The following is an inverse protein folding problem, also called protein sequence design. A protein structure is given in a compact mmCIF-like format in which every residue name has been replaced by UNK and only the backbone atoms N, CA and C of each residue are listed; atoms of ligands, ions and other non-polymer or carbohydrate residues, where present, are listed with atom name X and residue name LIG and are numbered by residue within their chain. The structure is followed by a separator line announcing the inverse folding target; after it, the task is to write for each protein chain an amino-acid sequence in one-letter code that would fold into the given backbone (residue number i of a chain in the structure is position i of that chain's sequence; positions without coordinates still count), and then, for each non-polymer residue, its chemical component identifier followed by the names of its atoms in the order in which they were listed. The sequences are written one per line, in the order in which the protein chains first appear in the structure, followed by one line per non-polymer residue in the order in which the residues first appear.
data_IF_475651183747
#
_entry.id   IF_475651183747
#
_cell.length_a   1.000
_cell.length_b   1.000
_cell.length_c   1.000
_cell.angle_alpha   90.00
_cell.angle_beta   90.00
_cell.angle_gamma   90.00
#
_symmetry.space_group_name_H-M   'P 1'
#
loop_
_entity.id
_entity.type
_entity.pdbx_description
1 polymer ?
2 non-polymer ?
3 non-polymer ?
4 non-polymer ?
5 non-polymer ?
6 water ?
#
# COMPACT_ATOMS: atom_id res chain seq x y z
N UNK A 24 -16.19 -20.40 18.16
CA UNK A 24 -15.20 -20.08 17.15
C UNK A 24 -14.36 -18.88 17.57
N UNK A 25 -13.04 -19.04 17.57
CA UNK A 25 -12.16 -17.91 17.90
C UNK A 25 -12.25 -16.82 16.84
N UNK A 26 -12.21 -15.58 17.31
CA UNK A 26 -12.16 -14.39 16.45
C UNK A 26 -10.70 -14.00 16.32
N UNK A 27 -10.08 -14.34 15.18
CA UNK A 27 -8.66 -14.14 14.99
C UNK A 27 -8.39 -12.92 14.12
N UNK A 28 -7.38 -12.15 14.51
CA UNK A 28 -7.06 -10.86 13.91
C UNK A 28 -5.63 -10.92 13.38
N UNK A 29 -5.46 -10.60 12.11
CA UNK A 29 -4.13 -10.44 11.56
C UNK A 29 -3.62 -9.03 11.81
N UNK A 30 -2.34 -8.94 12.17
CA UNK A 30 -1.65 -7.67 12.37
C UNK A 30 -0.33 -7.72 11.61
N UNK A 31 -0.05 -6.68 10.84
CA UNK A 31 1.19 -6.62 10.10
C UNK A 31 1.70 -5.18 10.08
N UNK A 32 2.83 -4.99 9.43
CA UNK A 32 3.56 -3.75 9.40
C UNK A 32 5.04 -4.03 9.31
N UNK A 33 5.80 -3.01 8.95
CA UNK A 33 7.24 -3.15 8.83
C UNK A 33 7.89 -3.53 10.14
N UNK A 34 9.18 -3.85 10.05
CA UNK A 34 9.92 -4.26 11.24
C UNK A 34 10.00 -3.10 12.22
N UNK A 35 9.81 -3.42 13.51
CA UNK A 35 9.88 -2.45 14.60
C UNK A 35 8.83 -1.36 14.46
N UNK A 36 7.71 -1.64 13.79
CA UNK A 36 6.62 -0.68 13.70
C UNK A 36 5.73 -0.68 14.93
N UNK A 37 5.84 -1.68 15.79
CA UNK A 37 4.99 -1.78 16.96
C UNK A 37 3.86 -2.77 16.88
N UNK A 38 3.97 -3.79 16.02
CA UNK A 38 2.89 -4.75 15.87
C UNK A 38 2.61 -5.48 17.17
N UNK A 39 3.66 -6.03 17.80
CA UNK A 39 3.48 -6.79 19.03
C UNK A 39 3.00 -5.91 20.19
N UNK A 40 3.44 -4.66 20.24
CA UNK A 40 2.95 -3.76 21.28
C UNK A 40 1.51 -3.34 21.02
N UNK A 41 1.09 -3.27 19.75
CA UNK A 41 -0.28 -2.89 19.44
C UNK A 41 -1.25 -3.95 19.93
N UNK A 42 -0.93 -5.23 19.71
CA UNK A 42 -1.78 -6.31 20.20
C UNK A 42 -1.78 -6.38 21.72
N UNK A 43 -0.60 -6.23 22.34
CA UNK A 43 -0.53 -6.19 23.79
C UNK A 43 -1.45 -5.12 24.34
N UNK A 44 -1.45 -3.94 23.71
CA UNK A 44 -2.38 -2.88 24.09
C UNK A 44 -3.83 -3.31 23.88
N UNK A 45 -4.11 -4.01 22.78
CA UNK A 45 -5.47 -4.47 22.52
C UNK A 45 -5.96 -5.39 23.62
N UNK A 46 -5.10 -6.32 24.06
CA UNK A 46 -5.47 -7.23 25.14
C UNK A 46 -5.72 -6.47 26.42
N UNK A 47 -4.80 -5.57 26.77
CA UNK A 47 -4.90 -4.83 28.03
C UNK A 47 -6.17 -3.99 28.09
N UNK A 48 -6.57 -3.41 26.96
CA UNK A 48 -7.80 -2.64 26.89
C UNK A 48 -9.03 -3.51 26.66
N UNK A 49 -8.85 -4.76 26.27
CA UNK A 49 -9.98 -5.69 26.20
C UNK A 49 -10.34 -6.22 27.58
N UNK A 50 -9.33 -6.50 28.40
CA UNK A 50 -9.58 -7.09 29.72
C UNK A 50 -10.37 -6.17 30.63
N UNK A 51 -10.04 -4.88 30.63
CA UNK A 51 -10.79 -3.94 31.45
C UNK A 51 -12.09 -3.57 30.76
N UNK A 52 -13.19 -3.64 31.50
CA UNK A 52 -14.53 -3.45 30.97
C UNK A 52 -14.79 -4.36 29.76
N UNK A 58 -14.45 -12.18 31.35
CA UNK A 58 -13.10 -12.34 30.82
C UNK A 58 -13.13 -13.05 29.47
N UNK A 59 -12.93 -12.29 28.40
CA UNK A 59 -12.63 -12.87 27.11
C UNK A 59 -11.14 -13.17 27.05
N UNK A 60 -10.80 -14.42 26.71
CA UNK A 60 -9.42 -14.86 26.76
C UNK A 60 -8.74 -14.69 25.41
N UNK A 61 -7.51 -14.19 25.44
CA UNK A 61 -6.81 -13.71 24.26
C UNK A 61 -5.38 -14.25 24.26
N UNK A 62 -4.90 -14.67 23.09
CA UNK A 62 -3.54 -15.18 22.92
C UNK A 62 -2.94 -14.51 21.69
N UNK A 63 -1.64 -14.22 21.74
CA UNK A 63 -0.92 -13.54 20.67
C UNK A 63 0.11 -14.51 20.09
N UNK A 64 -0.03 -14.83 18.81
CA UNK A 64 0.98 -15.59 18.09
C UNK A 64 1.75 -14.66 17.16
N UNK A 65 3.02 -14.97 16.95
CA UNK A 65 3.90 -14.18 16.11
C UNK A 65 4.43 -15.01 14.96
N UNK A 66 4.49 -14.40 13.77
CA UNK A 66 4.96 -15.11 12.58
C UNK A 66 6.42 -15.51 12.71
N UNK A 67 7.19 -14.78 13.53
CA UNK A 67 8.60 -15.11 13.71
C UNK A 67 8.80 -16.50 14.30
N UNK A 68 7.77 -17.09 14.91
CA UNK A 68 7.89 -18.44 15.42
C UNK A 68 7.90 -19.48 14.31
N UNK A 69 7.42 -19.14 13.12
CA UNK A 69 7.16 -20.10 12.07
C UNK A 69 8.18 -20.02 10.94
N UNK A 70 9.40 -19.58 11.25
CA UNK A 70 10.48 -19.63 10.26
C UNK A 70 10.73 -21.07 9.83
N UNK A 71 11.31 -21.22 8.65
CA UNK A 71 11.47 -22.53 8.06
C UNK A 71 12.66 -23.27 8.68
N UNK A 72 12.67 -24.58 8.48
CA UNK A 72 13.80 -25.42 8.86
C UNK A 72 14.88 -25.26 7.79
N UNK A 73 15.99 -24.65 8.16
CA UNK A 73 17.07 -24.39 7.20
C UNK A 73 17.89 -25.65 6.98
N UNK A 74 18.28 -25.86 5.72
CA UNK A 74 19.29 -26.86 5.41
C UNK A 74 20.66 -26.33 5.84
N UNK A 75 21.69 -27.18 5.70
CA UNK A 75 23.03 -26.75 6.09
C UNK A 75 23.61 -25.75 5.09
N UNK A 76 23.21 -25.84 3.82
CA UNK A 76 23.61 -24.82 2.85
C UNK A 76 22.96 -23.48 3.18
N UNK A 77 21.65 -23.48 3.37
CA UNK A 77 20.95 -22.25 3.74
C UNK A 77 21.46 -21.71 5.07
N UNK A 78 21.79 -22.59 6.02
CA UNK A 78 22.32 -22.15 7.29
C UNK A 78 23.68 -21.49 7.13
N UNK A 79 24.53 -22.04 6.25
CA UNK A 79 25.82 -21.43 6.00
C UNK A 79 25.67 -20.05 5.38
N UNK A 80 24.74 -19.90 4.43
CA UNK A 80 24.46 -18.59 3.85
C UNK A 80 23.99 -17.60 4.90
N UNK A 81 23.18 -18.07 5.86
CA UNK A 81 22.67 -17.20 6.90
C UNK A 81 23.79 -16.70 7.81
N UNK A 82 24.76 -17.57 8.12
CA UNK A 82 25.88 -17.14 8.95
C UNK A 82 26.80 -16.19 8.21
N UNK A 83 26.86 -16.29 6.89
CA UNK A 83 27.61 -15.35 6.06
C UNK A 83 26.84 -14.06 5.78
N UNK A 84 25.64 -13.93 6.33
CA UNK A 84 24.81 -12.77 6.05
C UNK A 84 24.28 -12.73 4.63
N UNK A 85 24.07 -13.90 4.02
CA UNK A 85 23.65 -14.00 2.63
C UNK A 85 22.30 -14.69 2.49
N UNK A 86 21.40 -14.49 3.46
CA UNK A 86 20.09 -15.12 3.42
C UNK A 86 19.03 -14.09 3.76
N UNK A 87 17.97 -14.06 2.96
CA UNK A 87 16.89 -13.08 3.11
C UNK A 87 15.82 -13.66 4.02
N UNK A 88 15.78 -13.19 5.26
CA UNK A 88 14.78 -13.63 6.22
C UNK A 88 13.52 -12.77 6.19
N UNK A 89 13.46 -11.76 5.32
CA UNK A 89 12.27 -10.95 5.11
C UNK A 89 11.52 -11.35 3.84
N UNK A 90 11.94 -12.42 3.18
CA UNK A 90 11.26 -12.91 1.99
C UNK A 90 10.15 -13.88 2.38
N UNK A 91 9.02 -13.84 1.67
CA UNK A 91 7.91 -14.75 2.01
C UNK A 91 8.29 -16.22 2.06
N UNK A 92 9.24 -16.66 1.23
CA UNK A 92 9.64 -18.06 1.22
C UNK A 92 10.42 -18.47 2.47
N UNK A 93 10.88 -17.50 3.27
CA UNK A 93 11.60 -17.82 4.51
C UNK A 93 10.67 -18.31 5.61
N UNK A 94 9.36 -18.24 5.41
CA UNK A 94 8.39 -18.62 6.44
C UNK A 94 7.66 -19.90 6.04
N UNK A 95 7.44 -20.78 7.02
CA UNK A 95 6.77 -22.05 6.81
C UNK A 95 5.26 -21.81 6.64
N UNK A 96 4.91 -21.31 5.45
CA UNK A 96 3.53 -20.89 5.21
C UNK A 96 2.55 -22.06 5.31
N UNK A 97 3.00 -23.28 5.00
CA UNK A 97 2.14 -24.44 5.14
C UNK A 97 1.83 -24.72 6.61
N UNK A 98 2.84 -24.58 7.47
CA UNK A 98 2.61 -24.76 8.90
C UNK A 98 1.76 -23.64 9.48
N UNK A 99 1.98 -22.41 9.00
CA UNK A 99 1.14 -21.28 9.43
C UNK A 99 -0.32 -21.53 9.07
N UNK A 100 -0.56 -21.93 7.82
CA UNK A 100 -1.92 -22.17 7.37
C UNK A 100 -2.56 -23.32 8.13
N UNK A 101 -1.78 -24.38 8.40
CA UNK A 101 -2.31 -25.51 9.14
C UNK A 101 -2.59 -25.14 10.59
N UNK A 102 -1.64 -24.48 11.25
CA UNK A 102 -1.81 -24.10 12.65
C UNK A 102 -3.00 -23.15 12.81
N UNK A 103 -3.09 -22.14 11.95
CA UNK A 103 -4.20 -21.21 12.03
C UNK A 103 -5.53 -21.89 11.70
N UNK A 104 -5.50 -22.84 10.75
CA UNK A 104 -6.73 -23.53 10.35
C UNK A 104 -7.37 -24.23 11.54
N UNK A 105 -6.57 -24.99 12.31
CA UNK A 105 -7.11 -25.73 13.43
C UNK A 105 -7.52 -24.80 14.57
N UNK A 106 -6.82 -23.68 14.74
CA UNK A 106 -7.21 -22.71 15.77
C UNK A 106 -8.61 -22.19 15.50
N UNK A 107 -8.92 -21.86 14.24
CA UNK A 107 -10.26 -21.44 13.88
C UNK A 107 -11.30 -22.52 14.13
N UNK A 108 -10.89 -23.79 14.12
CA UNK A 108 -11.79 -24.91 14.36
C UNK A 108 -11.84 -25.31 15.84
N UNK A 109 -11.40 -24.42 16.73
CA UNK A 109 -11.53 -24.63 18.16
C UNK A 109 -10.56 -25.62 18.77
N UNK A 110 -9.60 -26.12 18.01
CA UNK A 110 -8.71 -27.15 18.53
C UNK A 110 -7.54 -26.54 19.28
N UNK A 111 -6.86 -27.38 20.06
CA UNK A 111 -5.61 -27.02 20.71
C UNK A 111 -4.44 -27.34 19.77
N UNK A 112 -3.51 -26.40 19.66
CA UNK A 112 -2.39 -26.53 18.73
C UNK A 112 -1.09 -26.42 19.50
N UNK A 113 -0.05 -27.01 18.92
CA UNK A 113 1.31 -26.84 19.41
C UNK A 113 2.07 -25.92 18.46
N UNK A 114 2.86 -25.03 19.02
CA UNK A 114 3.47 -23.92 18.29
C UNK A 114 4.99 -24.09 18.38
N UNK A 115 5.71 -24.05 17.26
CA UNK A 115 7.18 -24.15 17.32
C UNK A 115 7.79 -22.97 18.04
N UNK A 116 9.02 -23.19 18.52
CA UNK A 116 9.88 -22.12 19.02
C UNK A 116 11.13 -22.11 18.17
N UNK A 117 11.51 -20.93 17.68
CA UNK A 117 12.60 -20.76 16.75
C UNK A 117 13.63 -19.83 17.38
N UNK A 118 14.91 -20.11 17.13
CA UNK A 118 16.01 -19.32 17.67
C UNK A 118 16.61 -18.48 16.54
N UNK A 119 16.46 -17.17 16.64
CA UNK A 119 17.00 -16.28 15.61
C UNK A 119 18.52 -16.34 15.58
N UNK A 120 19.16 -16.47 16.73
CA UNK A 120 20.62 -16.52 16.79
C UNK A 120 21.12 -17.80 16.13
N UNK A 121 20.43 -18.91 16.35
CA UNK A 121 20.83 -20.20 15.83
C UNK A 121 20.20 -20.54 14.49
N UNK A 122 19.13 -19.83 14.11
CA UNK A 122 18.37 -20.17 12.91
C UNK A 122 17.91 -21.63 12.95
N UNK A 123 17.45 -22.06 14.12
CA UNK A 123 17.00 -23.43 14.30
C UNK A 123 15.62 -23.45 14.94
N UNK A 124 14.80 -24.39 14.50
CA UNK A 124 13.55 -24.70 15.17
C UNK A 124 13.82 -25.74 16.25
N UNK A 125 13.51 -25.40 17.49
CA UNK A 125 13.82 -26.28 18.61
C UNK A 125 12.80 -27.41 18.69
N UNK A 126 13.13 -28.42 19.50
CA UNK A 126 12.25 -29.58 19.67
C UNK A 126 11.05 -29.24 20.54
N UNK A 127 11.25 -28.43 21.58
CA UNK A 127 10.15 -28.00 22.42
C UNK A 127 9.12 -27.22 21.62
N UNK A 128 7.86 -27.32 22.04
CA UNK A 128 6.77 -26.54 21.46
C UNK A 128 6.00 -25.86 22.59
N UNK A 129 5.07 -25.00 22.21
CA UNK A 129 4.24 -24.26 23.16
C UNK A 129 2.78 -24.65 22.90
N UNK A 130 2.10 -25.10 23.95
CA UNK A 130 0.69 -25.43 23.84
C UNK A 130 -0.15 -24.16 23.88
N UNK A 131 -1.09 -24.05 22.96
CA UNK A 131 -2.01 -22.92 22.90
C UNK A 131 -3.42 -23.48 22.95
N UNK A 132 -4.12 -23.22 24.04
CA UNK A 132 -5.48 -23.70 24.25
C UNK A 132 -6.48 -22.73 23.64
N UNK A 133 -7.68 -23.20 23.30
CA UNK A 133 -8.67 -22.33 22.64
C UNK A 133 -8.89 -21.02 23.37
N UNK A 134 -9.08 -19.96 22.60
CA UNK A 134 -9.31 -18.62 23.11
C UNK A 134 -10.49 -18.00 22.37
N UNK A 135 -10.93 -16.85 22.86
CA UNK A 135 -11.99 -16.10 22.20
C UNK A 135 -11.46 -15.18 21.11
N UNK A 136 -10.26 -14.63 21.28
CA UNK A 136 -9.60 -13.78 20.30
C UNK A 136 -8.17 -14.26 20.12
N UNK A 137 -7.68 -14.28 18.88
CA UNK A 137 -6.33 -14.73 18.56
C UNK A 137 -5.68 -13.68 17.66
N UNK A 138 -4.67 -12.99 18.18
CA UNK A 138 -3.89 -12.03 17.39
C UNK A 138 -2.71 -12.75 16.75
N UNK A 139 -2.57 -12.59 15.44
CA UNK A 139 -1.43 -13.15 14.71
C UNK A 139 -0.61 -12.01 14.11
N UNK A 140 0.64 -11.88 14.57
CA UNK A 140 1.48 -10.74 14.28
C UNK A 140 2.68 -11.18 13.43
N UNK A 141 2.97 -10.42 12.38
CA UNK A 141 4.12 -10.72 11.55
C UNK A 141 4.22 -9.73 10.40
N UNK A 142 5.45 -9.59 9.90
CA UNK A 142 5.71 -8.65 8.81
C UNK A 142 5.02 -9.06 7.51
N UNK A 143 4.72 -10.34 7.34
CA UNK A 143 4.08 -10.83 6.12
C UNK A 143 2.82 -11.63 6.44
N UNK A 144 2.10 -11.23 7.49
CA UNK A 144 0.91 -11.96 7.90
C UNK A 144 -0.18 -11.93 6.83
N UNK A 145 -0.17 -10.91 5.97
CA UNK A 145 -1.19 -10.77 4.95
C UNK A 145 -0.70 -11.16 3.56
N UNK A 146 0.52 -11.71 3.44
CA UNK A 146 1.06 -11.98 2.12
C UNK A 146 0.33 -13.14 1.44
N UNK A 147 0.18 -14.26 2.15
CA UNK A 147 -0.48 -15.42 1.59
C UNK A 147 -2.00 -15.24 1.63
N UNK A 148 -2.65 -15.49 0.49
CA UNK A 148 -4.09 -15.27 0.40
C UNK A 148 -4.87 -16.23 1.29
N UNK A 149 -4.47 -17.50 1.31
CA UNK A 149 -5.17 -18.48 2.15
C UNK A 149 -5.08 -18.11 3.62
N UNK A 150 -3.89 -17.69 4.08
CA UNK A 150 -3.75 -17.19 5.45
C UNK A 150 -4.57 -15.92 5.62
N UNK A 151 -4.55 -15.05 4.61
CA UNK A 151 -5.19 -13.73 4.73
C UNK A 151 -6.69 -13.85 4.91
N UNK A 152 -7.31 -14.82 4.23
CA UNK A 152 -8.77 -14.97 4.33
C UNK A 152 -9.20 -15.56 5.66
N UNK A 153 -8.28 -16.07 6.47
CA UNK A 153 -8.63 -16.61 7.77
C UNK A 153 -8.86 -15.53 8.81
N UNK A 154 -8.29 -14.33 8.63
CA UNK A 154 -8.44 -13.26 9.60
C UNK A 154 -9.78 -12.56 9.41
N UNK A 155 -10.59 -12.53 10.46
CA UNK A 155 -11.82 -11.75 10.44
C UNK A 155 -11.55 -10.25 10.48
N UNK A 156 -10.34 -9.85 10.86
CA UNK A 156 -9.97 -8.45 10.98
C UNK A 156 -8.47 -8.33 10.74
N UNK A 157 -8.09 -7.33 9.95
CA UNK A 157 -6.70 -7.14 9.54
C UNK A 157 -6.27 -5.72 9.85
N UNK A 158 -5.20 -5.59 10.63
CA UNK A 158 -4.64 -4.29 11.02
C UNK A 158 -3.24 -4.14 10.44
N UNK A 159 -2.90 -2.93 10.01
CA UNK A 159 -1.56 -2.61 9.54
C UNK A 159 -0.99 -1.48 10.38
N UNK A 160 0.13 -1.74 11.02
CA UNK A 160 0.79 -0.75 11.87
C UNK A 160 1.77 0.06 11.03
N UNK A 161 1.68 1.38 11.13
CA UNK A 161 2.41 2.31 10.27
C UNK A 161 3.28 3.20 11.15
N UNK A 162 4.58 3.23 10.86
CA UNK A 162 5.52 3.99 11.66
C UNK A 162 6.64 4.51 10.77
N UNK A 163 7.13 5.71 11.10
CA UNK A 163 8.21 6.34 10.36
C UNK A 163 9.39 5.38 10.20
N UNK A 164 10.04 5.45 9.04
CA UNK A 164 11.11 4.51 8.71
C UNK A 164 12.30 4.66 9.66
N UNK A 165 12.77 5.89 9.86
CA UNK A 165 13.91 6.08 10.75
C UNK A 165 13.56 5.75 12.19
N UNK A 166 12.32 5.98 12.60
CA UNK A 166 11.90 5.54 13.93
C UNK A 166 11.98 4.03 14.05
N UNK A 167 11.47 3.31 13.05
CA UNK A 167 11.54 1.86 13.06
C UNK A 167 13.00 1.37 13.01
N UNK A 168 13.83 2.01 12.19
CA UNK A 168 15.22 1.58 12.07
C UNK A 168 15.98 1.77 13.38
N UNK A 169 15.76 2.91 14.05
CA UNK A 169 16.44 3.15 15.33
C UNK A 169 15.99 2.16 16.38
N UNK A 170 14.72 1.74 16.34
CA UNK A 170 14.28 0.64 17.21
C UNK A 170 14.88 -0.68 16.75
N UNK A 171 14.94 -0.91 15.43
CA UNK A 171 15.53 -2.13 14.90
C UNK A 171 16.99 -2.28 15.34
N UNK A 172 17.76 -1.19 15.27
CA UNK A 172 19.19 -1.27 15.54
C UNK A 172 19.43 -1.59 17.02
N UNK A 173 18.76 -0.87 17.92
CA UNK A 173 18.92 -1.13 19.35
C UNK A 173 18.45 -2.54 19.69
N UNK A 174 17.32 -2.97 19.12
CA UNK A 174 16.79 -4.30 19.39
C UNK A 174 17.77 -5.38 18.96
N UNK A 175 18.32 -5.25 17.74
CA UNK A 175 19.21 -6.28 17.21
C UNK A 175 20.56 -6.30 17.90
N UNK A 176 20.99 -5.19 18.51
CA UNK A 176 22.24 -5.19 19.26
C UNK A 176 22.04 -5.94 20.58
N UNK A 177 20.94 -5.66 21.28
CA UNK A 177 20.69 -6.34 22.54
C UNK A 177 20.25 -7.78 22.33
N UNK A 178 19.29 -8.00 21.42
CA UNK A 178 18.63 -9.30 21.34
C UNK A 178 19.54 -10.37 20.75
N UNK A 179 20.54 -9.98 19.95
CA UNK A 179 21.42 -10.96 19.32
C UNK A 179 22.89 -10.57 19.35
N UNK A 180 23.25 -9.49 20.03
CA UNK A 180 24.66 -9.18 20.26
C UNK A 180 25.46 -9.01 18.99
N UNK A 181 24.85 -8.46 17.94
CA UNK A 181 25.49 -8.40 16.64
C UNK A 181 26.10 -7.02 16.38
N UNK A 182 26.94 -6.98 15.35
CA UNK A 182 27.72 -5.80 15.01
C UNK A 182 26.88 -4.78 14.25
N UNK A 183 27.17 -3.49 14.50
CA UNK A 183 26.37 -2.43 13.91
C UNK A 183 26.50 -2.38 12.39
N UNK A 184 27.74 -2.45 11.88
CA UNK A 184 27.95 -2.46 10.44
C UNK A 184 27.20 -3.60 9.78
N UNK A 185 27.06 -4.73 10.49
CA UNK A 185 26.32 -5.86 9.93
C UNK A 185 24.82 -5.60 9.93
N UNK A 186 24.30 -4.98 10.99
CA UNK A 186 22.86 -4.68 11.05
C UNK A 186 22.48 -3.74 9.91
N UNK A 187 23.23 -2.66 9.72
CA UNK A 187 22.87 -1.66 8.73
C UNK A 187 23.02 -2.22 7.32
N UNK A 188 24.03 -3.06 7.09
CA UNK A 188 24.20 -3.67 5.77
C UNK A 188 23.13 -4.72 5.49
N UNK A 189 22.72 -5.48 6.52
CA UNK A 189 21.63 -6.43 6.32
C UNK A 189 20.30 -5.71 6.13
N UNK A 190 20.12 -4.57 6.78
CA UNK A 190 18.90 -3.79 6.60
C UNK A 190 18.78 -3.29 5.18
N UNK A 191 19.84 -2.66 4.66
CA UNK A 191 19.79 -2.08 3.32
C UNK A 191 19.69 -3.18 2.26
N UNK A 192 20.35 -4.31 2.49
CA UNK A 192 20.36 -5.37 1.49
C UNK A 192 19.04 -6.13 1.44
N UNK A 193 18.45 -6.43 2.60
CA UNK A 193 17.33 -7.35 2.66
C UNK A 193 16.06 -6.74 3.22
N UNK A 194 16.16 -6.07 4.38
CA UNK A 194 14.95 -5.68 5.11
C UNK A 194 14.19 -4.60 4.36
N UNK A 195 14.87 -3.48 4.06
CA UNK A 195 14.22 -2.38 3.35
C UNK A 195 13.67 -2.79 1.98
N UNK A 196 14.43 -3.47 1.11
CA UNK A 196 13.84 -3.88 -0.18
C UNK A 196 12.66 -4.84 -0.04
N UNK A 197 12.74 -5.79 0.90
CA UNK A 197 11.63 -6.73 1.08
C UNK A 197 10.40 -6.03 1.65
N UNK A 198 10.60 -5.03 2.50
CA UNK A 198 9.47 -4.24 2.98
C UNK A 198 8.73 -3.59 1.83
N UNK A 199 9.47 -2.99 0.89
CA UNK A 199 8.85 -2.28 -0.21
C UNK A 199 8.26 -3.23 -1.25
N UNK A 200 8.87 -4.40 -1.43
CA UNK A 200 8.38 -5.35 -2.43
C UNK A 200 7.30 -6.28 -1.90
N UNK A 201 7.38 -6.70 -0.64
CA UNK A 201 6.49 -7.73 -0.12
C UNK A 201 5.52 -7.24 0.95
N UNK A 202 6.00 -6.53 1.97
CA UNK A 202 5.15 -6.18 3.11
C UNK A 202 4.23 -5.00 2.79
N UNK A 203 4.79 -3.91 2.27
CA UNK A 203 4.00 -2.69 2.07
C UNK A 203 2.83 -2.87 1.12
N UNK A 204 2.92 -3.64 0.02
CA UNK A 204 1.72 -3.87 -0.80
C UNK A 204 0.57 -4.49 -0.03
N UNK A 205 0.84 -5.27 1.02
CA UNK A 205 -0.23 -5.89 1.79
C UNK A 205 -1.03 -4.88 2.60
N UNK A 206 -0.57 -3.64 2.71
CA UNK A 206 -1.31 -2.63 3.46
C UNK A 206 -2.69 -2.39 2.86
N UNK A 207 -2.86 -2.67 1.58
CA UNK A 207 -4.16 -2.50 0.95
C UNK A 207 -5.19 -3.53 1.40
N UNK A 208 -4.76 -4.59 2.09
CA UNK A 208 -5.68 -5.61 2.59
C UNK A 208 -6.20 -5.31 3.99
N UNK A 209 -5.63 -4.33 4.68
CA UNK A 209 -6.00 -4.07 6.06
C UNK A 209 -7.38 -3.43 6.16
N UNK A 210 -8.10 -3.77 7.23
CA UNK A 210 -9.36 -3.11 7.54
C UNK A 210 -9.13 -1.78 8.26
N UNK A 211 -8.06 -1.70 9.07
CA UNK A 211 -7.71 -0.50 9.80
C UNK A 211 -6.21 -0.31 9.71
N UNK A 212 -5.77 0.88 9.32
CA UNK A 212 -4.35 1.24 9.31
C UNK A 212 -4.08 2.15 10.49
N UNK A 213 -3.05 1.83 11.27
CA UNK A 213 -2.77 2.54 12.51
C UNK A 213 -1.50 3.37 12.36
N UNK A 214 -1.62 4.68 12.15
CA UNK A 214 -0.44 5.54 12.18
C UNK A 214 0.06 5.70 13.61
N UNK A 215 1.37 5.94 13.74
CA UNK A 215 2.06 6.11 15.01
C UNK A 215 2.04 4.85 15.87
N UNK A 216 1.59 3.72 15.34
CA UNK A 216 1.71 2.46 16.05
C UNK A 216 0.93 2.43 17.34
N UNK A 217 1.61 2.03 18.43
CA UNK A 217 0.95 1.89 19.72
C UNK A 217 0.59 3.21 20.36
N UNK A 218 1.16 4.32 19.88
CA UNK A 218 0.83 5.63 20.43
C UNK A 218 -0.54 6.12 19.99
N UNK A 219 -1.18 5.45 19.02
CA UNK A 219 -2.48 5.87 18.50
C UNK A 219 -3.59 5.22 19.32
N UNK A 220 -3.68 5.65 20.59
CA UNK A 220 -4.63 5.04 21.50
C UNK A 220 -6.07 5.26 21.06
N UNK A 221 -6.34 6.34 20.31
CA UNK A 221 -7.68 6.58 19.81
C UNK A 221 -8.04 5.53 18.76
N UNK A 222 -7.12 5.24 17.85
CA UNK A 222 -7.34 4.19 16.86
C UNK A 222 -7.51 2.83 17.54
N UNK A 223 -6.66 2.53 18.52
CA UNK A 223 -6.75 1.26 19.22
C UNK A 223 -8.09 1.12 19.94
N UNK A 224 -8.52 2.20 20.61
CA UNK A 224 -9.81 2.18 21.31
C UNK A 224 -10.94 1.82 20.36
N UNK A 225 -10.98 2.46 19.19
CA UNK A 225 -12.00 2.14 18.19
C UNK A 225 -11.94 0.67 17.81
N UNK A 226 -10.73 0.12 17.67
CA UNK A 226 -10.58 -1.30 17.33
C UNK A 226 -11.11 -2.17 18.47
N UNK A 227 -10.73 -1.84 19.71
CA UNK A 227 -11.12 -2.65 20.86
C UNK A 227 -12.64 -2.70 20.99
N UNK A 228 -13.29 -1.54 20.88
CA UNK A 228 -14.75 -1.51 20.94
C UNK A 228 -15.38 -2.21 19.74
N UNK A 229 -14.72 -2.17 18.58
CA UNK A 229 -15.22 -2.92 17.43
C UNK A 229 -15.11 -4.43 17.66
N UNK A 230 -14.09 -4.87 18.38
CA UNK A 230 -13.97 -6.30 18.71
C UNK A 230 -15.02 -6.68 19.74
N UNK A 231 -15.19 -5.84 20.77
CA UNK A 231 -16.10 -6.17 21.87
C UNK A 231 -17.52 -6.34 21.37
N UNK A 232 -17.96 -5.51 20.43
CA UNK A 232 -19.33 -5.58 19.95
C UNK A 232 -19.53 -6.61 18.83
N UNK A 233 -18.44 -7.14 18.27
CA UNK A 233 -18.57 -8.31 17.40
C UNK A 233 -18.75 -9.58 18.24
N UNK A 234 -18.23 -9.57 19.47
CA UNK A 234 -18.33 -10.71 20.37
C UNK A 234 -19.61 -10.69 21.21
N UNK A 235 -20.40 -9.63 21.14
CA UNK A 235 -21.62 -9.55 21.93
C UNK A 235 -22.86 -9.74 21.05
N UNK B 23 10.17 4.61 -32.75
CA UNK B 23 8.84 4.33 -33.28
C UNK B 23 7.85 3.87 -32.22
N UNK B 24 8.29 3.89 -30.95
CA UNK B 24 7.47 3.43 -29.84
C UNK B 24 7.07 4.60 -28.94
N UNK B 25 5.85 4.59 -28.41
CA UNK B 25 5.37 5.72 -27.61
C UNK B 25 6.14 5.89 -26.32
N UNK B 26 6.43 7.15 -25.99
CA UNK B 26 7.14 7.50 -24.75
C UNK B 26 6.11 7.70 -23.64
N UNK B 27 6.05 6.76 -22.71
CA UNK B 27 5.05 6.76 -21.65
C UNK B 27 5.55 7.51 -20.42
N UNK B 28 4.75 8.46 -19.94
CA UNK B 28 5.12 9.31 -18.82
C UNK B 28 4.05 9.19 -17.75
N UNK B 29 4.47 8.88 -16.52
CA UNK B 29 3.56 8.79 -15.39
C UNK B 29 3.64 10.02 -14.53
N UNK B 30 2.47 10.56 -14.17
CA UNK B 30 2.34 11.74 -13.33
C UNK B 30 1.48 11.37 -12.14
N UNK B 31 1.94 11.72 -10.93
CA UNK B 31 1.17 11.47 -9.73
C UNK B 31 1.32 12.66 -8.79
N UNK B 32 0.68 12.55 -7.64
CA UNK B 32 0.55 13.63 -6.68
C UNK B 32 -0.84 13.56 -6.07
N UNK B 33 -1.03 14.32 -5.00
CA UNK B 33 -2.28 14.32 -4.29
C UNK B 33 -3.42 14.89 -5.12
N UNK B 34 -4.61 14.83 -4.54
CA UNK B 34 -5.78 15.38 -5.20
C UNK B 34 -5.64 16.89 -5.34
N UNK B 35 -5.99 17.40 -6.52
CA UNK B 35 -5.89 18.83 -6.82
C UNK B 35 -4.48 19.37 -6.59
N UNK B 36 -3.47 18.55 -6.83
CA UNK B 36 -2.09 19.03 -6.81
C UNK B 36 -1.69 19.72 -8.11
N UNK B 37 -2.36 19.39 -9.21
CA UNK B 37 -2.07 19.98 -10.50
C UNK B 37 -1.60 18.97 -11.52
N UNK B 38 -1.97 17.70 -11.32
CA UNK B 38 -1.55 16.64 -12.24
C UNK B 38 -2.03 16.92 -13.66
N UNK B 39 -3.31 17.24 -13.82
CA UNK B 39 -3.86 17.47 -15.16
C UNK B 39 -3.29 18.74 -15.78
N UNK B 40 -3.12 19.80 -14.97
CA UNK B 40 -2.56 21.04 -15.50
C UNK B 40 -1.11 20.85 -15.95
N UNK B 41 -0.32 20.14 -15.15
CA UNK B 41 1.09 19.93 -15.47
C UNK B 41 1.23 19.17 -16.79
N UNK B 42 0.36 18.19 -17.01
CA UNK B 42 0.33 17.49 -18.30
C UNK B 42 -0.12 18.42 -19.42
N UNK B 43 -1.13 19.26 -19.15
CA UNK B 43 -1.57 20.23 -20.14
C UNK B 43 -0.45 21.20 -20.50
N UNK B 44 0.25 21.71 -19.48
CA UNK B 44 1.36 22.62 -19.73
C UNK B 44 2.46 21.95 -20.55
N UNK B 45 2.76 20.69 -20.22
CA UNK B 45 3.76 19.94 -20.99
C UNK B 45 3.34 19.82 -22.44
N UNK B 46 2.05 19.52 -22.68
CA UNK B 46 1.56 19.37 -24.04
C UNK B 46 1.64 20.69 -24.80
N UNK B 47 1.24 21.79 -24.15
CA UNK B 47 1.31 23.09 -24.81
C UNK B 47 2.75 23.49 -25.12
N UNK B 48 3.66 23.21 -24.19
CA UNK B 48 5.06 23.56 -24.39
C UNK B 48 5.73 22.68 -25.43
N UNK B 49 5.27 21.43 -25.57
CA UNK B 49 5.83 20.54 -26.57
C UNK B 49 5.52 21.03 -27.98
N UNK B 50 4.26 21.37 -28.24
CA UNK B 50 3.90 21.84 -29.57
C UNK B 50 4.41 23.22 -29.89
N UNK B 51 4.56 24.08 -28.87
CA UNK B 51 5.03 25.43 -29.10
C UNK B 51 6.51 25.46 -29.47
N UNK B 52 7.30 24.54 -28.92
CA UNK B 52 8.73 24.48 -29.20
C UNK B 52 9.08 23.43 -30.26
N UNK B 53 8.12 23.07 -31.11
CA UNK B 53 8.33 22.04 -32.12
C UNK B 53 8.86 22.65 -33.41
N UNK B 54 9.95 22.08 -33.92
CA UNK B 54 10.58 22.51 -35.16
C UNK B 54 10.94 23.99 -35.12
N UNK B 58 5.53 18.00 -36.09
CA UNK B 58 5.08 18.09 -34.71
C UNK B 58 4.96 16.71 -34.08
N UNK B 59 4.76 16.68 -32.77
CA UNK B 59 4.69 15.44 -32.01
C UNK B 59 3.28 15.24 -31.48
N UNK B 60 2.71 14.07 -31.72
CA UNK B 60 1.40 13.71 -31.22
C UNK B 60 1.51 13.24 -29.78
N UNK B 61 0.67 13.78 -28.90
CA UNK B 61 0.69 13.43 -27.49
C UNK B 61 -0.74 13.39 -26.95
N UNK B 62 -1.02 12.37 -26.14
CA UNK B 62 -2.34 12.11 -25.58
C UNK B 62 -2.22 12.03 -24.06
N UNK B 63 -3.31 12.37 -23.36
CA UNK B 63 -3.36 12.35 -21.91
C UNK B 63 -4.42 11.35 -21.46
N UNK B 64 -4.01 10.43 -20.58
CA UNK B 64 -4.92 9.49 -19.93
C UNK B 64 -5.01 9.82 -18.45
N UNK B 65 -6.14 9.46 -17.84
CA UNK B 65 -6.39 9.74 -16.43
C UNK B 65 -6.83 8.47 -15.73
N UNK B 66 -6.26 8.22 -14.55
CA UNK B 66 -6.61 7.04 -13.77
C UNK B 66 -8.08 7.03 -13.39
N UNK B 67 -8.71 8.21 -13.30
CA UNK B 67 -10.11 8.30 -12.92
C UNK B 67 -11.06 7.70 -13.94
N UNK B 68 -10.56 7.31 -15.12
CA UNK B 68 -11.39 6.60 -16.08
C UNK B 68 -11.50 5.12 -15.78
N UNK B 69 -10.63 4.59 -14.91
CA UNK B 69 -10.50 3.15 -14.71
C UNK B 69 -11.05 2.70 -13.36
N UNK B 70 -12.07 3.39 -12.86
CA UNK B 70 -12.77 2.93 -11.67
C UNK B 70 -13.42 1.57 -11.93
N UNK B 71 -13.54 0.78 -10.87
CA UNK B 71 -14.31 -0.45 -10.97
C UNK B 71 -15.80 -0.15 -10.97
N UNK B 72 -16.56 -0.98 -11.68
CA UNK B 72 -18.01 -0.88 -11.61
C UNK B 72 -18.48 -1.47 -10.29
N UNK B 73 -19.33 -0.75 -9.58
CA UNK B 73 -19.70 -1.13 -8.23
C UNK B 73 -20.85 -2.14 -8.23
N UNK B 74 -20.81 -3.06 -7.26
CA UNK B 74 -21.97 -3.88 -6.96
C UNK B 74 -22.98 -3.06 -6.18
N UNK B 75 -24.27 -3.39 -6.37
CA UNK B 75 -25.33 -2.65 -5.69
C UNK B 75 -25.18 -2.70 -4.18
N UNK B 76 -24.48 -3.70 -3.66
CA UNK B 76 -24.08 -3.68 -2.26
C UNK B 76 -23.12 -2.53 -1.99
N UNK B 77 -22.15 -2.32 -2.88
CA UNK B 77 -21.18 -1.24 -2.70
C UNK B 77 -21.81 0.12 -3.00
N UNK B 78 -22.69 0.18 -4.00
CA UNK B 78 -23.40 1.43 -4.27
C UNK B 78 -24.25 1.85 -3.08
N UNK B 79 -24.73 0.88 -2.29
CA UNK B 79 -25.46 1.21 -1.08
C UNK B 79 -24.56 1.90 -0.05
N UNK B 80 -23.37 1.33 0.19
CA UNK B 80 -22.42 1.96 1.09
C UNK B 80 -22.04 3.35 0.59
N UNK B 81 -21.93 3.51 -0.74
CA UNK B 81 -21.57 4.81 -1.30
C UNK B 81 -22.65 5.84 -1.02
N UNK B 82 -23.92 5.46 -1.13
CA UNK B 82 -25.01 6.37 -0.81
C UNK B 82 -24.94 6.81 0.65
N UNK B 83 -24.56 5.89 1.54
CA UNK B 83 -24.33 6.22 2.94
C UNK B 83 -23.00 6.93 3.17
N UNK B 84 -22.25 7.23 2.11
CA UNK B 84 -20.95 7.84 2.25
C UNK B 84 -19.91 6.94 2.89
N UNK B 85 -20.07 5.62 2.74
CA UNK B 85 -19.20 4.65 3.41
C UNK B 85 -18.42 3.80 2.40
N UNK B 86 -18.04 4.38 1.27
CA UNK B 86 -17.22 3.69 0.29
C UNK B 86 -15.97 4.51 0.00
N UNK B 87 -14.81 3.86 0.10
CA UNK B 87 -13.51 4.51 -0.08
C UNK B 87 -13.18 4.50 -1.57
N UNK B 88 -13.40 5.64 -2.24
CA UNK B 88 -13.04 5.77 -3.65
C UNK B 88 -11.57 6.12 -3.85
N UNK B 89 -10.85 6.44 -2.78
CA UNK B 89 -9.42 6.74 -2.87
C UNK B 89 -8.54 5.54 -2.56
N UNK B 90 -9.14 4.37 -2.33
CA UNK B 90 -8.43 3.15 -2.00
C UNK B 90 -8.00 2.42 -3.28
N UNK B 91 -6.83 1.77 -3.25
CA UNK B 91 -6.38 1.02 -4.44
C UNK B 91 -7.41 0.01 -4.95
N UNK B 92 -8.22 -0.57 -4.08
CA UNK B 92 -9.22 -1.54 -4.50
C UNK B 92 -10.30 -0.91 -5.37
N UNK B 93 -10.42 0.42 -5.37
CA UNK B 93 -11.47 1.09 -6.11
C UNK B 93 -11.20 1.18 -7.60
N UNK B 94 -10.03 0.76 -8.06
CA UNK B 94 -9.63 0.93 -9.45
C UNK B 94 -9.30 -0.42 -10.09
N UNK B 95 -9.60 -0.51 -11.39
CA UNK B 95 -9.36 -1.72 -12.18
C UNK B 95 -7.89 -1.73 -12.61
N UNK B 96 -7.02 -2.17 -11.70
CA UNK B 96 -5.60 -2.17 -12.00
C UNK B 96 -5.24 -3.19 -13.08
N UNK B 97 -5.94 -4.33 -13.12
CA UNK B 97 -5.73 -5.27 -14.21
C UNK B 97 -5.96 -4.59 -15.56
N UNK B 98 -7.04 -3.81 -15.66
CA UNK B 98 -7.32 -3.08 -16.90
C UNK B 98 -6.32 -1.95 -17.11
N UNK B 99 -5.88 -1.29 -16.03
CA UNK B 99 -4.91 -0.21 -16.17
C UNK B 99 -3.60 -0.75 -16.73
N UNK B 100 -3.12 -1.87 -16.18
CA UNK B 100 -1.86 -2.44 -16.65
C UNK B 100 -1.98 -2.95 -18.08
N UNK B 101 -3.08 -3.65 -18.40
CA UNK B 101 -3.26 -4.17 -19.75
C UNK B 101 -3.32 -3.05 -20.77
N UNK B 102 -4.06 -1.98 -20.46
CA UNK B 102 -4.17 -0.85 -21.38
C UNK B 102 -2.82 -0.20 -21.62
N UNK B 103 -2.09 0.10 -20.53
CA UNK B 103 -0.80 0.77 -20.67
C UNK B 103 0.24 -0.14 -21.32
N UNK B 104 0.17 -1.45 -21.07
CA UNK B 104 1.08 -2.38 -21.73
C UNK B 104 0.89 -2.37 -23.24
N UNK B 105 -0.35 -2.22 -23.69
CA UNK B 105 -0.62 -2.21 -25.13
C UNK B 105 -0.23 -0.89 -25.78
N UNK B 106 -0.43 0.22 -25.08
CA UNK B 106 -0.02 1.52 -25.62
C UNK B 106 1.49 1.57 -25.82
N UNK B 107 2.25 1.01 -24.86
CA UNK B 107 3.70 0.99 -25.00
C UNK B 107 4.13 0.18 -26.23
N UNK B 108 3.40 -0.88 -26.55
CA UNK B 108 3.70 -1.71 -27.70
C UNK B 108 3.15 -1.14 -29.00
N UNK B 109 2.64 0.08 -28.98
CA UNK B 109 2.12 0.71 -30.18
C UNK B 109 0.74 0.28 -30.61
N UNK B 110 0.05 -0.52 -29.80
CA UNK B 110 -1.30 -0.93 -30.13
C UNK B 110 -2.29 0.19 -29.83
N UNK B 111 -3.48 0.04 -30.39
CA UNK B 111 -4.59 0.98 -30.16
C UNK B 111 -5.53 0.37 -29.14
N UNK B 112 -5.91 1.17 -28.14
CA UNK B 112 -6.68 0.68 -27.01
C UNK B 112 -8.03 1.35 -26.96
N UNK B 113 -8.97 0.68 -26.29
CA UNK B 113 -10.27 1.24 -25.93
C UNK B 113 -10.29 1.46 -24.42
N UNK B 114 -10.59 2.68 -24.00
CA UNK B 114 -10.68 2.98 -22.58
C UNK B 114 -12.15 3.20 -22.23
N UNK B 115 -12.59 2.84 -21.03
CA UNK B 115 -14.00 2.98 -20.69
C UNK B 115 -14.36 4.39 -20.27
N UNK B 116 -15.67 4.67 -20.30
CA UNK B 116 -16.23 5.92 -19.80
C UNK B 116 -17.05 5.59 -18.57
N UNK B 117 -16.75 6.26 -17.47
CA UNK B 117 -17.39 5.99 -16.19
C UNK B 117 -18.41 7.09 -15.89
N UNK B 118 -19.65 6.69 -15.61
CA UNK B 118 -20.67 7.61 -15.13
C UNK B 118 -20.71 7.52 -13.61
N UNK B 119 -20.43 8.64 -12.95
CA UNK B 119 -20.18 8.62 -11.52
C UNK B 119 -21.47 8.65 -10.71
N UNK B 120 -22.53 9.29 -11.22
CA UNK B 120 -23.85 9.14 -10.62
C UNK B 120 -24.25 7.67 -10.59
N UNK B 121 -24.16 7.02 -11.75
CA UNK B 121 -24.45 5.59 -11.83
C UNK B 121 -23.35 4.75 -11.22
N UNK B 122 -22.13 5.27 -11.11
CA UNK B 122 -20.97 4.49 -10.65
C UNK B 122 -20.80 3.22 -11.48
N UNK B 123 -20.97 3.36 -12.79
CA UNK B 123 -20.87 2.22 -13.70
C UNK B 123 -20.24 2.69 -15.01
N UNK B 124 -19.81 1.73 -15.81
CA UNK B 124 -19.24 2.01 -17.12
C UNK B 124 -20.36 2.05 -18.16
N UNK B 125 -20.38 3.12 -18.94
CA UNK B 125 -21.30 3.20 -20.07
C UNK B 125 -20.93 2.15 -21.11
N UNK B 126 -21.85 1.93 -22.05
CA UNK B 126 -21.56 0.99 -23.14
C UNK B 126 -20.47 1.53 -24.05
N UNK B 127 -20.41 2.85 -24.22
CA UNK B 127 -19.41 3.45 -25.09
C UNK B 127 -18.02 3.36 -24.49
N UNK B 128 -17.04 3.10 -25.35
CA UNK B 128 -15.63 3.24 -25.02
C UNK B 128 -15.09 4.47 -25.73
N UNK B 129 -13.83 4.79 -25.47
CA UNK B 129 -13.12 5.84 -26.18
C UNK B 129 -11.87 5.22 -26.80
N UNK B 130 -11.69 5.44 -28.10
CA UNK B 130 -10.53 4.91 -28.79
C UNK B 130 -9.36 5.86 -28.60
N UNK B 131 -8.26 5.34 -28.04
CA UNK B 131 -7.04 6.11 -27.82
C UNK B 131 -5.96 5.52 -28.72
N UNK B 132 -5.52 6.31 -29.69
CA UNK B 132 -4.47 5.90 -30.62
C UNK B 132 -3.10 6.15 -30.00
N UNK B 133 -2.09 5.39 -30.41
CA UNK B 133 -0.73 5.66 -29.93
C UNK B 133 -0.28 7.05 -30.31
N UNK B 134 0.69 7.56 -29.56
CA UNK B 134 1.22 8.90 -29.79
C UNK B 134 2.71 8.88 -29.50
N UNK B 135 3.37 10.00 -29.85
CA UNK B 135 4.78 10.12 -29.52
C UNK B 135 4.99 10.15 -28.01
N UNK B 136 4.12 10.85 -27.30
CA UNK B 136 4.17 10.94 -25.84
C UNK B 136 2.80 10.56 -25.31
N UNK B 137 2.80 9.73 -24.26
CA UNK B 137 1.56 9.31 -23.61
C UNK B 137 1.68 9.66 -22.14
N UNK B 138 0.80 10.55 -21.67
CA UNK B 138 0.84 11.01 -20.29
C UNK B 138 -0.30 10.35 -19.52
N UNK B 139 0.05 9.67 -18.42
CA UNK B 139 -0.92 9.03 -17.54
C UNK B 139 -0.84 9.70 -16.19
N UNK B 140 -1.95 10.31 -15.77
CA UNK B 140 -2.03 11.01 -14.49
C UNK B 140 -2.96 10.27 -13.54
N UNK B 141 -2.58 10.23 -12.27
CA UNK B 141 -3.38 9.58 -11.25
C UNK B 141 -2.76 9.69 -9.87
N UNK B 142 -3.60 9.81 -8.84
CA UNK B 142 -3.08 9.87 -7.47
C UNK B 142 -2.33 8.59 -7.13
N UNK B 143 -2.74 7.47 -7.72
CA UNK B 143 -2.14 6.16 -7.46
C UNK B 143 -1.41 5.62 -8.69
N UNK B 144 -0.83 6.51 -9.49
CA UNK B 144 -0.21 6.09 -10.75
C UNK B 144 0.99 5.18 -10.51
N UNK B 145 1.74 5.42 -9.43
CA UNK B 145 2.95 4.66 -9.15
C UNK B 145 2.75 3.55 -8.12
N UNK B 146 1.50 3.27 -7.73
CA UNK B 146 1.28 2.34 -6.62
C UNK B 146 1.76 0.94 -6.96
N UNK B 147 1.25 0.37 -8.05
CA UNK B 147 1.64 -0.97 -8.45
C UNK B 147 2.99 -0.94 -9.16
N UNK B 148 3.84 -1.92 -8.83
CA UNK B 148 5.19 -1.95 -9.40
C UNK B 148 5.15 -2.22 -10.89
N UNK B 149 4.20 -3.05 -11.35
CA UNK B 149 4.15 -3.41 -12.76
C UNK B 149 3.77 -2.20 -13.63
N UNK B 150 2.80 -1.40 -13.19
CA UNK B 150 2.47 -0.18 -13.91
C UNK B 150 3.59 0.84 -13.79
N UNK B 151 4.13 1.00 -12.58
CA UNK B 151 5.20 1.97 -12.33
C UNK B 151 6.39 1.75 -13.25
N UNK B 152 6.69 0.49 -13.59
CA UNK B 152 7.84 0.19 -14.42
C UNK B 152 7.59 0.44 -15.91
N UNK B 153 6.33 0.57 -16.32
CA UNK B 153 6.05 0.89 -17.72
C UNK B 153 6.39 2.33 -18.06
N UNK B 154 6.53 3.19 -17.05
CA UNK B 154 6.79 4.61 -17.26
C UNK B 154 8.28 4.83 -17.48
N UNK B 155 8.64 5.36 -18.64
CA UNK B 155 10.01 5.76 -18.91
C UNK B 155 10.38 7.08 -18.24
N UNK B 156 9.40 7.84 -17.79
CA UNK B 156 9.64 9.01 -16.95
C UNK B 156 8.48 9.11 -15.96
N UNK B 157 8.80 9.46 -14.72
CA UNK B 157 7.82 9.53 -13.64
C UNK B 157 7.95 10.88 -12.94
N UNK B 158 6.87 11.65 -12.95
CA UNK B 158 6.83 12.95 -12.30
C UNK B 158 5.87 12.90 -11.12
N UNK B 159 6.20 13.66 -10.08
CA UNK B 159 5.35 13.76 -8.90
C UNK B 159 5.07 15.24 -8.64
N UNK B 160 3.80 15.61 -8.65
CA UNK B 160 3.38 16.97 -8.35
C UNK B 160 3.21 17.09 -6.84
N UNK B 161 3.96 18.02 -6.24
CA UNK B 161 3.94 18.22 -4.79
C UNK B 161 3.33 19.59 -4.50
N UNK B 162 2.01 19.66 -4.48
CA UNK B 162 1.28 20.80 -3.97
C UNK B 162 0.79 20.46 -2.57
N UNK B 163 0.12 21.42 -1.96
CA UNK B 163 0.04 21.46 -0.51
C UNK B 163 -1.40 21.32 -0.01
N UNK B 164 -1.49 20.65 1.12
CA UNK B 164 -2.76 20.17 1.65
C UNK B 164 -3.84 21.25 1.64
N UNK B 165 -3.51 22.45 2.14
CA UNK B 165 -4.54 23.50 2.20
C UNK B 165 -4.78 24.16 0.84
N UNK B 166 -3.74 24.32 0.02
CA UNK B 166 -3.99 24.75 -1.36
C UNK B 166 -4.78 23.67 -2.11
N UNK B 167 -4.41 22.40 -1.92
CA UNK B 167 -5.08 21.32 -2.61
C UNK B 167 -6.52 21.15 -2.12
N UNK B 168 -6.73 21.19 -0.80
CA UNK B 168 -8.08 21.02 -0.28
C UNK B 168 -9.02 22.11 -0.78
N UNK B 169 -8.58 23.36 -0.74
CA UNK B 169 -9.43 24.47 -1.18
C UNK B 169 -9.83 24.31 -2.64
N UNK B 170 -8.89 23.89 -3.49
CA UNK B 170 -9.23 23.60 -4.88
C UNK B 170 -10.14 22.38 -4.97
N UNK B 171 -9.88 21.37 -4.14
CA UNK B 171 -10.68 20.15 -4.16
C UNK B 171 -12.13 20.43 -3.79
N UNK B 172 -12.35 21.32 -2.80
CA UNK B 172 -13.71 21.59 -2.34
C UNK B 172 -14.52 22.26 -3.44
N UNK B 173 -14.01 23.37 -3.98
CA UNK B 173 -14.72 24.09 -5.02
C UNK B 173 -14.93 23.24 -6.26
N UNK B 174 -14.01 22.31 -6.53
CA UNK B 174 -14.21 21.33 -7.58
C UNK B 174 -15.39 20.42 -7.26
N UNK B 175 -15.42 19.88 -6.03
CA UNK B 175 -16.44 18.93 -5.65
C UNK B 175 -17.78 19.58 -5.34
N UNK B 176 -17.81 20.87 -5.00
CA UNK B 176 -19.06 21.54 -4.67
C UNK B 176 -19.81 22.01 -5.91
N UNK B 177 -19.20 21.95 -7.09
CA UNK B 177 -19.90 22.27 -8.33
C UNK B 177 -21.03 21.31 -8.64
N UNK B 178 -21.16 20.23 -7.88
CA UNK B 178 -22.25 19.27 -8.03
C UNK B 178 -23.43 19.69 -7.18
N UNK B 179 -24.63 19.34 -7.64
CA UNK B 179 -25.85 19.91 -7.07
C UNK B 179 -26.12 19.37 -5.67
N UNK B 180 -25.99 18.07 -5.47
CA UNK B 180 -26.29 17.44 -4.21
C UNK B 180 -25.14 17.29 -3.24
N UNK B 181 -23.97 17.85 -3.54
CA UNK B 181 -22.79 17.64 -2.70
C UNK B 181 -22.82 18.61 -1.53
N UNK B 182 -23.18 18.09 -0.35
CA UNK B 182 -23.12 18.90 0.86
C UNK B 182 -21.67 19.25 1.18
N UNK B 183 -21.48 20.45 1.73
CA UNK B 183 -20.14 20.91 2.07
C UNK B 183 -19.52 20.02 3.14
N UNK B 184 -20.24 19.80 4.24
CA UNK B 184 -19.73 18.98 5.32
C UNK B 184 -19.63 17.52 4.91
N UNK B 185 -20.29 17.11 3.83
CA UNK B 185 -20.12 15.76 3.32
C UNK B 185 -18.71 15.55 2.76
N UNK B 186 -18.28 16.43 1.85
CA UNK B 186 -16.97 16.24 1.23
C UNK B 186 -15.85 16.66 2.16
N UNK B 187 -16.10 17.62 3.05
CA UNK B 187 -15.12 17.91 4.09
C UNK B 187 -14.92 16.72 5.01
N UNK B 188 -15.94 15.88 5.17
CA UNK B 188 -15.84 14.67 5.98
C UNK B 188 -15.32 13.48 5.18
N UNK B 189 -15.70 13.35 3.91
CA UNK B 189 -15.11 12.30 3.08
C UNK B 189 -13.64 12.56 2.83
N UNK B 190 -13.23 13.83 2.80
CA UNK B 190 -11.81 14.16 2.67
C UNK B 190 -11.03 13.71 3.90
N UNK B 191 -11.52 14.06 5.09
CA UNK B 191 -10.83 13.71 6.32
C UNK B 191 -10.83 12.19 6.52
N UNK B 192 -11.92 11.53 6.14
CA UNK B 192 -12.06 10.10 6.42
C UNK B 192 -11.31 9.26 5.39
N UNK B 193 -11.45 9.59 4.10
CA UNK B 193 -10.92 8.75 3.03
C UNK B 193 -9.75 9.38 2.28
N UNK B 194 -9.88 10.62 1.82
CA UNK B 194 -8.93 11.16 0.84
C UNK B 194 -7.59 11.46 1.51
N UNK B 195 -7.61 12.21 2.61
CA UNK B 195 -6.36 12.53 3.31
C UNK B 195 -5.64 11.28 3.79
N UNK B 196 -6.29 10.31 4.46
CA UNK B 196 -5.55 9.10 4.83
C UNK B 196 -5.00 8.33 3.64
N UNK B 197 -5.83 8.09 2.60
CA UNK B 197 -5.37 7.33 1.45
C UNK B 197 -4.16 7.97 0.79
N UNK B 198 -4.13 9.31 0.75
CA UNK B 198 -2.96 10.02 0.23
C UNK B 198 -1.70 9.65 1.02
N UNK B 199 -1.79 9.64 2.35
CA UNK B 199 -0.64 9.36 3.18
C UNK B 199 -0.30 7.87 3.22
N UNK B 200 -1.31 7.01 3.11
CA UNK B 200 -1.08 5.56 3.18
C UNK B 200 -0.58 4.95 1.88
N UNK B 201 -1.02 5.45 0.73
CA UNK B 201 -0.77 4.77 -0.54
C UNK B 201 -0.04 5.61 -1.58
N UNK B 202 -0.24 6.93 -1.60
CA UNK B 202 0.37 7.78 -2.62
C UNK B 202 1.76 8.26 -2.22
N UNK B 203 1.88 8.83 -1.02
CA UNK B 203 3.17 9.36 -0.57
C UNK B 203 4.30 8.34 -0.59
N UNK B 204 4.11 7.07 -0.22
CA UNK B 204 5.23 6.13 -0.31
C UNK B 204 5.80 5.95 -1.71
N UNK B 205 4.97 6.13 -2.75
CA UNK B 205 5.47 6.01 -4.13
C UNK B 205 6.32 7.20 -4.55
N UNK B 206 6.37 8.26 -3.75
CA UNK B 206 7.03 9.50 -4.15
C UNK B 206 8.49 9.26 -4.53
N UNK B 207 9.20 8.38 -3.80
CA UNK B 207 10.61 8.16 -4.07
C UNK B 207 10.86 7.77 -5.51
N UNK B 208 9.92 7.03 -6.11
CA UNK B 208 10.17 6.42 -7.41
C UNK B 208 10.19 7.43 -8.54
N UNK B 209 9.66 8.63 -8.32
CA UNK B 209 9.62 9.64 -9.35
C UNK B 209 11.03 10.04 -9.78
N UNK B 210 11.18 10.36 -11.07
CA UNK B 210 12.44 10.92 -11.54
C UNK B 210 12.60 12.35 -11.05
N UNK B 211 11.52 13.11 -11.01
CA UNK B 211 11.53 14.53 -10.66
C UNK B 211 10.27 14.84 -9.86
N UNK B 212 10.42 15.65 -8.81
CA UNK B 212 9.30 16.07 -7.98
C UNK B 212 9.12 17.58 -8.18
N UNK B 213 7.91 17.96 -8.59
CA UNK B 213 7.61 19.34 -8.98
C UNK B 213 6.91 20.03 -7.81
N UNK B 214 7.56 20.94 -7.10
CA UNK B 214 6.84 21.75 -6.11
C UNK B 214 5.94 22.76 -6.81
N UNK B 215 4.82 23.05 -6.16
CA UNK B 215 3.87 24.09 -6.61
C UNK B 215 3.32 23.83 -8.00
N UNK B 216 3.34 22.58 -8.46
CA UNK B 216 2.52 22.18 -9.60
C UNK B 216 2.84 22.92 -10.89
N UNK B 217 1.78 23.31 -11.59
CA UNK B 217 1.88 23.90 -12.93
C UNK B 217 2.41 25.33 -12.92
N UNK B 218 2.43 26.00 -11.77
CA UNK B 218 3.02 27.32 -11.67
C UNK B 218 4.55 27.27 -11.62
N UNK B 219 5.14 26.07 -11.58
CA UNK B 219 6.59 25.90 -11.55
C UNK B 219 7.06 25.68 -12.99
N UNK B 220 7.19 26.79 -13.71
CA UNK B 220 7.64 26.71 -15.10
C UNK B 220 9.13 26.41 -15.22
N UNK B 221 9.92 26.70 -14.19
CA UNK B 221 11.34 26.31 -14.21
C UNK B 221 11.46 24.80 -14.33
N UNK B 222 10.76 24.07 -13.45
CA UNK B 222 10.83 22.61 -13.48
C UNK B 222 10.19 22.03 -14.73
N UNK B 223 9.05 22.59 -15.15
CA UNK B 223 8.33 22.03 -16.28
C UNK B 223 9.11 22.25 -17.58
N UNK B 224 9.77 23.41 -17.70
CA UNK B 224 10.58 23.68 -18.88
C UNK B 224 11.70 22.65 -19.02
N UNK B 225 12.32 22.27 -17.90
CA UNK B 225 13.40 21.28 -17.96
C UNK B 225 12.86 19.90 -18.28
N UNK B 226 11.65 19.59 -17.83
CA UNK B 226 11.05 18.30 -18.18
C UNK B 226 10.72 18.26 -19.67
N UNK B 227 10.14 19.32 -20.21
CA UNK B 227 9.77 19.32 -21.62
C UNK B 227 11.00 19.23 -22.50
N UNK B 228 12.05 19.94 -22.13
CA UNK B 228 13.25 19.91 -22.94
C UNK B 228 13.97 18.57 -22.80
N UNK B 229 13.81 17.89 -21.65
CA UNK B 229 14.31 16.53 -21.51
C UNK B 229 13.53 15.56 -22.39
N UNK B 230 12.22 15.79 -22.57
CA UNK B 230 11.44 14.92 -23.45
C UNK B 230 11.86 15.11 -24.89
N UNK B 231 12.05 16.36 -25.31
CA UNK B 231 12.46 16.65 -26.68
C UNK B 231 13.76 15.93 -27.03
N UNK B 232 14.72 15.96 -26.10
CA UNK B 232 16.00 15.32 -26.33
C UNK B 232 15.84 13.82 -26.55
N UNK B 233 14.97 13.18 -25.77
CA UNK B 233 14.74 11.74 -25.93
C UNK B 233 14.08 11.45 -27.29
N UNK B 234 13.13 12.29 -27.69
CA UNK B 234 12.46 12.10 -28.97
C UNK B 234 13.38 12.34 -30.15
N UNK B 235 14.45 13.11 -29.97
CA UNK B 235 15.38 13.44 -31.04
C UNK B 235 16.63 12.57 -31.01
N UNK B 236 16.56 11.40 -30.38
CA UNK B 236 17.71 10.51 -30.29
C UNK B 236 18.77 11.01 -29.33
X LIG C 1 7.35 -4.94 16.06
X LIG C 1 7.60 -3.94 17.16
X LIG C 1 6.60 -4.26 14.94
X LIG C 1 8.66 -5.46 15.54
X LIG C 1 6.53 -6.08 16.60
X LIG D 1 8.03 -9.59 16.56
X LIG E 1 -19.02 -10.18 30.71
X LIG E 1 -20.30 -9.94 31.17
X LIG E 1 -18.07 -9.24 31.49
X LIG E 1 -16.81 -9.18 30.93
X LIG E 1 -18.05 -9.81 32.92
X LIG E 1 -17.11 -9.07 33.64
X LIG F 1 9.98 -8.05 13.08
X LIG F 1 15.73 -11.34 11.80
X LIG F 1 15.77 -12.68 11.68
X LIG F 1 14.85 -13.29 11.18
X LIG F 1 16.87 -13.37 12.11
X LIG F 1 17.90 -12.72 12.67
X LIG F 1 18.89 -13.32 13.06
X LIG F 1 17.86 -11.32 12.81
X LIG F 1 16.77 -10.66 12.37
X LIG F 1 14.60 -10.47 11.40
X LIG F 1 14.53 -9.94 9.94
X LIG F 1 13.16 -9.24 9.86
X LIG F 1 15.65 -9.65 9.02
X LIG F 1 13.33 -7.83 9.84
X LIG F 1 12.59 -9.69 11.23
X LIG F 1 16.69 -10.10 9.13
X LIG F 1 13.24 -10.95 11.53
X LIG F 1 11.06 -9.72 11.27
X LIG F 1 17.73 -10.50 9.21
X LIG F 1 10.63 -8.40 11.66
X LIG F 1 10.44 -9.02 14.10
X LIG F 1 10.43 -6.57 13.53
X LIG F 1 8.38 -8.10 12.98
X LIG G 1 -5.17 17.26 -10.13
X LIG G 1 -3.87 17.05 -9.40
X LIG G 1 -5.43 18.74 -10.30
X LIG G 1 -5.10 16.60 -11.49
X LIG G 1 -6.30 16.65 -9.33
X LIG H 1 -6.80 15.37 -12.52
X LIG I 1 3.67 -0.21 -2.89
X LIG I 1 3.42 0.75 -3.85
X LIG I 1 5.03 -0.87 -3.24
X LIG I 1 4.97 -1.62 -4.40
X LIG I 1 6.02 0.32 -3.35
X LIG I 1 6.68 0.38 -2.13
X LIG J 1 -1.76 1.33 -9.77
X LIG J 1 -1.44 1.98 -10.97
X LIG J 1 -3.22 1.72 -9.42
X LIG J 1 -4.12 1.28 -10.38
X LIG J 1 -3.47 1.06 -8.05
X LIG J 1 -4.83 0.73 -8.02
X LIG K 1 14.32 4.83 -32.70
X LIG K 1 13.74 5.25 -33.89
X LIG K 1 13.89 5.85 -31.62
X LIG K 1 12.56 5.69 -31.27
X LIG K 1 14.84 5.59 -30.43
X LIG K 1 16.14 5.60 -30.95
X LIG L 1 3.49 19.25 2.65
X LIG L 1 2.16 19.66 2.64
X LIG L 1 4.26 20.31 1.85
X LIG L 1 4.42 19.95 0.52
X LIG L 1 5.59 20.51 2.59
X LIG L 1 6.21 21.58 1.94
X LIG M 1 -8.94 13.84 -8.05
X LIG M 1 -14.54 10.75 -6.47
X LIG M 1 -15.68 11.47 -6.55
X LIG M 1 -15.63 12.67 -6.35
X LIG M 1 -16.85 10.89 -6.84
X LIG M 1 -16.91 9.57 -7.07
X LIG M 1 -17.97 9.03 -7.33
X LIG M 1 -15.72 8.79 -6.98
X LIG M 1 -14.56 9.40 -6.68
X LIG M 1 -13.28 11.45 -6.15
X LIG M 1 -12.43 10.76 -5.04
X LIG M 1 -10.97 10.66 -5.54
X LIG M 1 -12.77 10.70 -3.60
X LIG M 1 -10.05 11.14 -4.56
X LIG M 1 -11.06 11.63 -6.73
X LIG M 1 -13.81 10.85 -3.22
X LIG M 1 -12.38 11.43 -7.28
X LIG M 1 -9.94 11.37 -7.74
X LIG M 1 -14.83 11.03 -2.80
X LIG M 1 -9.74 12.53 -8.55
X LIG M 1 -9.60 15.06 -8.57
X LIG M 1 -8.94 13.86 -6.45
X LIG M 1 -7.43 13.81 -8.59
#
# INVERSE_FOLDING_TARGET
GPLGSMAGDSEQTLQNHQQPNGGEPFLIGVSGGTASGKSSVCAKIVQLLGQNEVDYRQKQVVILSQDSFYRVLTSEQKAKALKGQFNFDHPDAFDNELILKTLKEITEGKTVQIPVYDFVSHSRKEETVTVYPADVVLFEGILAFYSQEVRDLFQMKLFVDTDADTRLSRRVLRDISERGRDLEQILSQYITFVKPAFEEFCLPTKKYADVIIPRGADNLVAINLIVQHIQDILNGGPSKRQTNGCLNGYTPSRK
GPLGSMAGDSEQTLQNHQQPNGGEPFLIGVSGGTASGKSSVCAKIVQLLGQNEVDYRQKQVVILSQDSFYRVLTSEQKAKALKGQFNFDHPDAFDNELILKTLKEITEGKTVQIPVYDFVSHSRKEETVTVYPADVVLFEGILAFYSQEVRDLFQMKLFVDTDADTRLSRRVLRDISERGRDLEQILSQYITFVKPAFEEFCLPTKKYADVIIPRGADNLVAINLIVQHIQDILNGGPSKRQTNGCLNGYTPSRK
PO4 P O1 O2 O3 O4
MG MG
GOL C1 O1 C2 O2 C3 O3
UZR P N1 C2 O2 N3 C4 O4 C5 C6 C1' C2' C3' N3' O3' C4' N4' O4' C5' N5' O5' OP1 OP2 OP3
PO4 P O1 O2 O3 O4
MG MG
GOL C1 O1 C2 O2 C3 O3
GOL C1 O1 C2 O2 C3 O3
GOL C1 O1 C2 O2 C3 O3
GOL C1 O1 C2 O2 C3 O3
UZR P N1 C2 O2 N3 C4 O4 C5 C6 C1' C2' C3' N3' O3' C4' N4' O4' C5' N5' O5' OP1 OP2 OP3
#
